data_IF_584636838027
#
_entry.id   IF_584636838027
#
_cell.length_a   1.000
_cell.length_b   1.000
_cell.length_c   1.000
_cell.angle_alpha   90.00
_cell.angle_beta   90.00
_cell.angle_gamma   90.00
#
_symmetry.space_group_name_H-M   'P 1'
#
loop_
_entity.id
_entity.type
_entity.pdbx_description
1 polymer ?
#
# COMPACT_ATOMS: atom_id res chain seq x y z
N UNK A 1 0.53 -24.03 -65.39
CA UNK A 1 0.18 -25.33 -66.12
C UNK A 1 1.33 -25.71 -65.74
N UNK A 2 1.80 -27.25 -65.09
CA UNK A 2 3.06 -27.36 -64.39
C UNK A 2 3.00 -27.62 -63.02
N UNK A 3 2.27 -28.50 -62.11
CA UNK A 3 2.94 -30.24 -61.85
C UNK A 3 3.94 -30.19 -60.87
N UNK A 4 3.59 -30.39 -59.52
CA UNK A 4 4.27 -31.39 -58.47
C UNK A 4 5.38 -31.86 -58.02
N UNK A 5 5.14 -32.61 -56.35
CA UNK A 5 5.88 -33.26 -56.05
C UNK A 5 7.08 -32.67 -55.05
N UNK A 6 7.21 -32.64 -53.57
CA UNK A 6 6.93 -33.44 -52.67
C UNK A 6 7.53 -33.00 -51.73
N UNK A 7 6.87 -32.90 -50.26
CA UNK A 7 6.99 -33.86 -48.83
C UNK A 7 8.09 -34.38 -48.29
N UNK A 8 8.46 -33.86 -47.27
CA UNK A 8 8.63 -34.91 -45.97
C UNK A 8 8.30 -33.92 -44.35
N UNK A 9 7.64 -34.50 -43.34
CA UNK A 9 7.49 -34.21 -42.26
C UNK A 9 8.10 -34.23 -41.22
N UNK A 10 8.71 -34.79 -40.11
CA UNK A 10 7.25 -34.80 -38.83
C UNK A 10 6.89 -33.57 -38.11
N UNK A 11 6.11 -33.53 -37.27
CA UNK A 11 5.12 -34.00 -36.28
C UNK A 11 5.47 -34.03 -34.98
N UNK A 12 5.07 -33.15 -34.05
CA UNK A 12 4.70 -33.19 -32.84
C UNK A 12 3.66 -32.37 -32.10
N UNK A 13 2.72 -33.62 -31.82
CA UNK A 13 1.46 -33.62 -31.30
C UNK A 13 1.21 -32.44 -29.98
N UNK A 14 -0.34 -31.65 -30.31
CA UNK A 14 -0.94 -30.87 -29.11
C UNK A 14 -1.73 -31.85 -28.58
N UNK A 15 -1.50 -32.04 -27.43
CA UNK A 15 -2.99 -33.22 -26.46
C UNK A 15 -4.04 -31.79 -26.42
N UNK A 16 -5.04 -31.93 -26.85
CA UNK A 16 -6.47 -31.89 -26.35
C UNK A 16 -6.99 -32.63 -25.47
N UNK A 17 -7.70 -32.80 -24.24
CA UNK A 17 -8.34 -33.99 -23.74
C UNK A 17 -9.34 -34.45 -24.26
N UNK A 18 -9.50 -35.38 -24.18
CA UNK A 18 -11.14 -36.41 -24.72
C UNK A 18 -11.99 -36.63 -24.16
N UNK A 19 -13.27 -36.70 -24.74
CA UNK A 19 -14.50 -37.43 -24.46
C UNK A 19 -14.56 -38.87 -24.37
N UNK A 20 -14.72 -39.07 -23.21
CA UNK A 20 -15.45 -40.52 -23.82
C UNK A 20 -17.10 -40.82 -22.79
N UNK A 21 -18.09 -41.92 -23.43
CA UNK A 21 -19.44 -41.19 -23.39
C UNK A 21 -20.43 -41.91 -22.31
N UNK A 22 -21.70 -41.29 -22.19
CA UNK A 22 -22.65 -41.58 -21.61
C UNK A 22 -23.01 -43.40 -20.72
N UNK A 23 -23.55 -43.34 -19.71
CA UNK A 23 -24.66 -44.81 -19.40
C UNK A 23 -25.72 -44.06 -19.08
N UNK A 24 -26.39 -44.69 -19.45
CA UNK A 24 -28.25 -44.29 -19.20
C UNK A 24 -28.78 -45.43 -17.86
N UNK A 25 -29.75 -45.02 -16.97
CA UNK A 25 -30.90 -45.21 -16.42
C UNK A 25 -31.24 -44.90 -15.24
N UNK A 26 -32.66 -44.61 -15.26
CA UNK A 26 -33.44 -43.53 -14.47
C UNK A 26 -34.17 -43.47 -13.32
N UNK A 27 -34.32 -41.83 -12.56
CA UNK A 27 -35.90 -41.45 -12.18
C UNK A 27 -35.29 -41.88 -10.61
N UNK A 28 -35.37 -40.28 -9.68
CA UNK A 28 -36.69 -40.03 -9.15
C UNK A 28 -36.36 -38.69 -8.27
N UNK A 29 -37.56 -37.73 -9.15
CA UNK A 29 -38.18 -36.58 -8.71
C UNK A 29 -37.81 -36.06 -7.50
N UNK A 30 -36.82 -34.80 -7.23
CA UNK A 30 -37.03 -34.14 -6.01
C UNK A 30 -36.34 -32.56 -6.40
N UNK A 31 -37.29 -31.46 -6.33
CA UNK A 31 -37.30 -30.27 -6.69
C UNK A 31 -35.87 -29.86 -6.30
N UNK A 32 -35.01 -29.08 -6.84
CA UNK A 32 -34.17 -27.95 -6.38
C UNK A 32 -34.06 -27.32 -7.48
N UNK A 33 -34.02 -26.04 -7.24
CA UNK A 33 -33.58 -24.92 -8.27
C UNK A 33 -32.45 -24.91 -8.76
N UNK A 34 -31.28 -24.62 -9.85
CA UNK A 34 -30.21 -23.61 -9.81
C UNK A 34 -29.79 -23.53 -11.20
N UNK A 35 -30.35 -22.06 -11.71
CA UNK A 35 -29.63 -22.15 -12.80
C UNK A 35 -28.39 -21.20 -12.36
N UNK A 36 -27.18 -21.37 -12.79
CA UNK A 36 -26.21 -20.55 -12.78
C UNK A 36 -26.02 -20.40 -14.62
N UNK A 37 -26.11 -19.46 -14.95
CA UNK A 37 -25.65 -18.50 -16.70
C UNK A 37 -24.97 -17.29 -15.66
N UNK A 38 -24.05 -16.90 -15.91
CA UNK A 38 -23.12 -15.76 -15.73
C UNK A 38 -23.81 -14.76 -16.58
N UNK A 39 -24.31 -13.93 -15.94
CA UNK A 39 -24.62 -12.30 -16.43
C UNK A 39 -23.79 -11.56 -15.41
N UNK A 40 -23.02 -10.82 -15.79
CA UNK A 40 -22.04 -9.89 -15.43
C UNK A 40 -23.35 -8.47 -14.40
N UNK A 41 -22.81 -8.14 -13.45
CA UNK A 41 -23.56 -7.22 -12.90
C UNK A 41 -23.74 -6.01 -13.42
N UNK A 42 -24.65 -5.16 -13.87
CA UNK A 42 -24.71 -4.06 -14.49
C UNK A 42 -24.90 -2.89 -13.06
N UNK A 43 -24.25 -1.74 -13.11
CA UNK A 43 -24.50 -1.06 -12.57
C UNK A 43 -25.64 -0.87 -12.42
N UNK A 44 -26.93 -0.90 -11.12
CA UNK A 44 -27.73 -0.69 -10.62
C UNK A 44 -28.16 0.65 -10.82
N UNK A 45 -27.93 1.56 -11.66
CA UNK A 45 -28.76 3.28 -11.86
C UNK A 45 -30.32 3.23 -11.33
N UNK A 46 -30.32 3.82 -10.05
CA UNK A 46 -31.32 4.12 -9.72
C UNK A 46 -32.94 3.90 -9.73
N UNK A 47 -33.40 2.74 -10.20
CA UNK A 47 -34.69 2.25 -10.59
C UNK A 47 -35.35 1.27 -9.49
N UNK A 48 -34.80 1.50 -8.22
CA UNK A 48 -35.11 1.38 -7.07
C UNK A 48 -36.19 2.03 -6.67
N UNK A 49 -36.91 3.55 -7.24
CA UNK A 49 -37.41 4.10 -6.61
C UNK A 49 -38.65 4.11 -7.12
N UNK A 50 -39.27 3.12 -7.61
CA UNK A 50 -40.93 3.27 -8.66
C UNK A 50 -42.51 2.33 -7.75
N UNK A 51 -41.43 2.27 -6.52
CA UNK A 51 -42.81 1.43 -5.73
C UNK A 51 -43.07 2.52 -4.65
N UNK A 52 -43.09 3.94 -4.93
CA UNK A 52 -43.64 4.90 -3.68
C UNK A 52 -44.89 4.84 -3.73
N UNK A 53 -46.15 4.36 -2.95
CA UNK A 53 -47.43 4.42 -2.73
C UNK A 53 -48.08 5.67 -2.85
N UNK A 54 -49.45 5.44 -3.83
CA UNK A 54 -50.26 6.55 -4.14
C UNK A 54 -50.37 7.02 -2.51
N UNK A 55 -50.08 8.23 -1.87
CA UNK A 55 -50.54 8.86 -1.29
C UNK A 55 -51.12 10.52 -1.44
N UNK A 56 -52.24 10.68 -1.66
CA UNK A 56 -53.10 12.04 -1.09
C UNK A 56 -51.99 13.32 -1.94
N UNK A 57 -52.72 13.44 -3.21
CA UNK A 57 -52.50 14.55 -4.01
C UNK A 57 -53.29 15.59 -3.52
N UNK A 58 -53.28 15.90 -2.74
CA UNK A 58 -54.11 17.31 -1.90
C UNK A 58 -53.94 17.63 -0.31
N UNK A 59 -52.22 18.23 -0.14
CA UNK A 59 -52.07 19.29 1.33
C UNK A 59 -51.79 20.57 0.12
N UNK A 60 -52.33 21.53 0.89
CA UNK A 60 -51.35 22.95 0.65
C UNK A 60 -50.04 22.64 0.70
N UNK A 61 -49.20 23.09 -0.77
CA UNK A 61 -47.90 22.87 -0.87
C UNK A 61 -47.73 24.48 -0.03
N UNK A 62 -47.07 24.61 1.04
CA UNK A 62 -46.07 25.68 1.86
C UNK A 62 -45.16 25.90 1.27
N UNK A 63 -45.75 27.02 0.54
CA UNK A 63 -44.21 27.77 0.13
C UNK A 63 -42.85 27.73 0.45
N UNK A 64 -42.33 26.64 -0.11
CA UNK A 64 -40.83 26.25 0.40
C UNK A 64 -39.89 28.24 0.57
N UNK A 65 -39.06 27.90 1.43
CA UNK A 65 -37.96 29.23 1.33
C UNK A 65 -37.46 29.44 -0.06
N UNK A 66 -37.15 30.66 0.00
CA UNK A 66 -36.07 30.92 -1.05
C UNK A 66 -34.62 30.04 -0.63
N UNK A 67 -34.03 30.36 -0.07
CA UNK A 67 -33.46 29.21 0.34
C UNK A 67 -33.36 27.88 0.23
N UNK A 68 -34.44 27.25 0.69
CA UNK A 68 -34.59 26.06 0.60
C UNK A 68 -35.11 25.50 -1.17
N UNK A 69 -35.55 26.34 -1.64
CA UNK A 69 -36.48 26.20 -3.18
C UNK A 69 -33.97 26.11 -3.82
N UNK A 70 -33.41 27.51 -3.39
CA UNK A 70 -32.16 27.26 -4.50
C UNK A 70 -31.17 26.29 -3.97
N UNK A 71 -30.87 25.50 -2.73
CA UNK A 71 -30.69 24.69 -2.23
C UNK A 71 -31.12 23.20 -3.11
N UNK A 72 -32.00 22.91 -3.36
CA UNK A 72 -32.43 21.84 -4.24
C UNK A 72 -31.96 22.40 -5.70
N UNK A 73 -32.14 23.42 -6.46
CA UNK A 73 -31.78 23.80 -7.31
C UNK A 73 -30.19 23.83 -7.44
N UNK A 74 -29.68 23.86 -6.19
CA UNK A 74 -28.18 23.67 -6.26
C UNK A 74 -27.85 22.12 -6.84
N UNK A 75 -28.55 21.43 -5.87
CA UNK A 75 -28.31 19.98 -6.02
C UNK A 75 -28.39 19.34 -7.10
N UNK A 76 -29.78 19.69 -8.04
CA UNK A 76 -30.39 19.08 -9.26
C UNK A 76 -29.13 19.74 -10.33
N UNK A 77 -28.43 20.78 -10.10
CA UNK A 77 -27.86 21.44 -11.06
C UNK A 77 -26.50 20.57 -11.15
N UNK A 78 -25.56 19.99 -9.89
CA UNK A 78 -24.59 19.50 -9.71
C UNK A 78 -24.63 18.02 -10.27
N UNK A 79 -25.97 17.34 -9.61
CA UNK A 79 -26.04 16.19 -10.35
C UNK A 79 -25.88 16.36 -12.03
N UNK A 80 -26.65 17.17 -12.87
CA UNK A 80 -26.61 17.11 -14.19
C UNK A 80 -25.27 17.63 -14.75
N UNK A 81 -24.79 18.61 -13.71
CA UNK A 81 -23.65 18.64 -14.47
C UNK A 81 -22.31 17.38 -14.31
N UNK A 82 -22.12 16.76 -13.06
CA UNK A 82 -21.47 15.45 -12.97
C UNK A 82 -22.02 14.65 -14.14
N UNK A 83 -23.39 14.31 -14.57
CA UNK A 83 -23.76 13.52 -15.83
C UNK A 83 -23.29 14.02 -17.17
N UNK A 84 -23.12 15.46 -17.12
CA UNK A 84 -22.66 15.74 -18.46
C UNK A 84 -20.90 15.24 -18.65
N UNK A 85 -20.25 15.65 -17.33
CA UNK A 85 -18.89 15.56 -16.88
C UNK A 85 -18.80 13.93 -17.38
N UNK A 86 -19.57 12.66 -17.14
CA UNK A 86 -19.18 11.62 -17.41
C UNK A 86 -19.00 10.66 -18.52
N UNK A 87 -20.39 11.57 -19.25
CA UNK A 87 -20.61 11.68 -20.46
C UNK A 87 -19.47 11.95 -21.76
N UNK A 88 -18.83 13.36 -20.93
CA UNK A 88 -17.66 13.81 -21.54
C UNK A 88 -16.17 13.00 -21.61
N UNK A 89 -16.24 12.64 -20.18
CA UNK A 89 -15.00 11.61 -20.37
C UNK A 89 -15.27 10.43 -21.23
N UNK A 90 -16.44 9.67 -21.12
CA UNK A 90 -16.89 8.52 -21.67
C UNK A 90 -16.24 8.61 -23.56
N UNK A 91 -16.65 9.86 -24.28
CA UNK A 91 -16.29 10.17 -25.51
C UNK A 91 -15.03 10.03 -25.56
N UNK A 92 -14.28 11.32 -24.86
CA UNK A 92 -12.90 11.87 -24.61
C UNK A 92 -12.13 10.13 -24.93
N UNK A 93 -12.23 9.25 -23.85
CA UNK A 93 -12.16 7.66 -23.44
C UNK A 93 -11.91 7.22 -24.77
N UNK A 94 -13.14 6.80 -25.44
CA UNK A 94 -13.39 6.37 -27.02
C UNK A 94 -12.46 7.36 -27.48
N UNK A 95 -12.13 8.27 -27.95
CA UNK A 95 -11.91 9.29 -29.00
C UNK A 95 -10.06 8.71 -28.36
N UNK A 96 -9.42 8.61 -27.46
CA UNK A 96 -8.12 8.22 -27.18
C UNK A 96 -7.89 7.46 -27.39
N UNK A 97 -8.36 5.96 -27.30
CA UNK A 97 -8.23 4.72 -27.28
C UNK A 97 -7.86 4.61 -29.18
N UNK A 98 -9.16 5.60 -29.77
CA UNK A 98 -8.36 5.54 -31.05
C UNK A 98 -7.42 6.13 -31.88
N UNK A 99 -6.87 7.54 -30.97
CA UNK A 99 -5.81 8.01 -31.29
C UNK A 99 -4.39 7.14 -31.21
N UNK A 100 -4.43 6.39 -30.20
CA UNK A 100 -3.31 5.27 -29.80
C UNK A 100 -3.26 4.32 -30.91
N UNK A 101 -4.70 4.20 -31.23
CA UNK A 101 -4.85 2.89 -31.67
C UNK A 101 -5.46 1.42 -30.92
N UNK A 102 -5.77 1.56 -29.92
CA UNK A 102 -6.00 0.63 -29.13
C UNK A 102 -7.23 0.35 -28.91
N UNK A 103 -8.52 -0.73 -28.57
CA UNK A 103 -9.73 -0.76 -28.16
C UNK A 103 -10.06 -0.26 -27.15
N UNK A 104 -11.20 0.34 -27.40
CA UNK A 104 -11.67 1.41 -26.47
C UNK A 104 -12.27 0.36 -24.44
N UNK A 105 -12.99 -0.52 -25.26
CA UNK A 105 -13.14 -1.32 -24.27
C UNK A 105 -12.25 -1.87 -23.40
N UNK A 106 -11.21 -2.53 -23.89
CA UNK A 106 -10.15 -2.96 -22.72
C UNK A 106 -9.37 -1.65 -22.42
N UNK A 107 -9.34 -0.34 -22.74
CA UNK A 107 -8.65 0.92 -22.41
C UNK A 107 -8.50 0.91 -20.89
N UNK A 108 -7.64 0.60 -20.31
CA UNK A 108 -7.76 1.29 -18.59
C UNK A 108 -7.32 2.73 -18.34
N UNK A 109 -7.31 2.74 -17.22
CA UNK A 109 -6.93 3.79 -16.59
C UNK A 109 -5.17 4.32 -16.62
N UNK A 110 -4.59 2.93 -16.65
CA UNK A 110 -3.08 3.28 -16.68
C UNK A 110 -2.50 3.74 -18.15
N UNK A 111 -3.52 2.97 -19.24
CA UNK A 111 -3.26 3.34 -20.88
C UNK A 111 -3.59 4.91 -20.72
N UNK A 112 -4.90 5.38 -20.38
CA UNK A 112 -4.97 6.82 -20.10
C UNK A 112 -3.83 7.72 -19.70
N UNK A 113 -3.38 6.89 -18.67
CA UNK A 113 -2.37 7.80 -17.74
C UNK A 113 -1.15 8.06 -18.74
N UNK A 114 -0.67 6.55 -19.31
CA UNK A 114 0.48 6.82 -20.09
C UNK A 114 0.22 7.60 -21.33
N UNK A 115 -1.11 7.41 -22.34
CA UNK A 115 -1.61 7.91 -23.68
C UNK A 115 -1.31 9.33 -23.26
N UNK A 116 -1.72 10.39 -21.97
CA UNK A 116 -1.57 11.60 -21.93
C UNK A 116 -0.09 11.92 -21.56
N UNK A 117 0.62 11.30 -20.65
CA UNK A 117 2.05 11.49 -20.17
C UNK A 117 2.91 11.47 -21.64
N UNK A 118 1.94 10.92 -23.02
CA UNK A 118 2.96 10.66 -24.21
C UNK A 118 2.48 12.46 -25.14
N UNK A 119 1.16 12.52 -24.78
CA UNK A 119 0.58 13.20 -25.81
C UNK A 119 0.81 14.73 -25.28
N UNK A 120 0.96 14.72 -23.80
CA UNK A 120 0.97 16.04 -23.30
C UNK A 120 1.95 16.04 -22.10
N UNK A 121 3.66 15.92 -22.48
CA UNK A 121 4.76 16.09 -21.53
C UNK A 121 4.74 16.91 -20.99
N UNK A 122 4.27 16.29 -19.79
CA UNK A 122 4.59 17.48 -18.66
C UNK A 122 6.26 17.80 -17.67
N UNK A 123 6.69 18.62 -17.75
CA UNK A 123 8.53 18.72 -16.71
C UNK A 123 8.04 18.86 -15.07
N UNK A 124 6.79 19.18 -15.06
CA UNK A 124 6.40 19.69 -13.48
C UNK A 124 7.01 18.73 -12.20
N UNK A 125 7.17 18.87 -11.31
CA UNK A 125 7.61 18.07 -10.67
C UNK A 125 6.43 17.54 -9.12
N UNK A 126 5.98 18.16 -9.37
CA UNK A 126 4.16 17.84 -8.77
C UNK A 126 3.44 17.27 -9.58
N UNK A 127 2.92 15.61 -8.95
CA UNK A 127 2.33 14.47 -9.98
C UNK A 127 0.90 15.52 -9.96
N UNK A 128 0.20 16.06 -9.18
CA UNK A 128 -1.23 16.34 -8.82
C UNK A 128 -1.21 17.91 -9.98
N UNK A 129 -0.07 18.43 -10.28
CA UNK A 129 -0.02 19.33 -11.51
C UNK A 129 -0.44 19.29 -12.80
N UNK A 130 0.49 18.02 -13.38
CA UNK A 130 0.37 17.60 -14.20
C UNK A 130 -1.03 17.57 -15.06
N UNK A 131 -1.30 17.30 -16.29
CA UNK A 131 -2.07 17.06 -17.46
C UNK A 131 -2.70 15.81 -16.80
N UNK A 132 -3.96 15.59 -16.57
CA UNK A 132 -4.70 14.21 -16.18
C UNK A 132 -5.96 14.03 -16.72
N UNK A 133 -6.50 13.41 -17.43
CA UNK A 133 -8.26 12.76 -17.57
C UNK A 133 -8.19 11.27 -16.63
N UNK A 134 -9.23 11.85 -15.70
CA UNK A 134 -9.96 10.87 -15.05
C UNK A 134 -10.93 11.05 -14.69
N UNK A 135 -11.45 9.83 -14.25
CA UNK A 135 -13.19 9.86 -14.27
C UNK A 135 -13.81 10.91 -12.87
N UNK A 136 -14.48 11.34 -13.51
CA UNK A 136 -15.31 12.77 -12.90
C UNK A 136 -15.64 12.69 -10.84
N UNK A 137 -15.75 11.82 -10.75
CA UNK A 137 -15.81 11.41 -9.39
C UNK A 137 -14.83 11.06 -8.75
N UNK A 138 -13.64 10.84 -9.00
CA UNK A 138 -12.58 11.13 -8.68
C UNK A 138 -11.80 12.57 -8.84
N UNK A 139 -12.28 13.58 -9.62
CA UNK A 139 -11.47 14.69 -9.98
C UNK A 139 -12.01 15.37 -8.55
N UNK A 140 -13.48 15.12 -8.78
CA UNK A 140 -14.82 16.10 -8.13
C UNK A 140 -15.10 15.78 -6.63
N UNK A 141 -14.64 16.43 -5.49
CA UNK A 141 -14.68 16.30 -4.27
C UNK A 141 -16.42 15.65 -4.04
N UNK A 142 -16.62 14.71 -3.61
CA UNK A 142 -18.02 14.38 -3.06
C UNK A 142 -19.16 14.92 -2.13
N UNK A 143 -20.34 15.21 -2.56
CA UNK A 143 -21.34 16.55 -2.44
C UNK A 143 -22.12 16.08 -1.67
N UNK A 144 -23.18 16.36 -0.82
CA UNK A 144 -23.97 15.89 -0.02
C UNK A 144 -25.30 15.69 -1.18
N UNK A 145 -25.91 14.89 -1.16
CA UNK A 145 -27.34 14.72 -2.24
C UNK A 145 -28.53 15.69 -1.45
N UNK A 146 -29.26 16.59 -2.07
CA UNK A 146 -30.70 17.12 -1.16
C UNK A 146 -31.03 16.12 -0.32
N UNK A 147 -31.15 17.03 1.28
CA UNK A 147 -31.67 16.39 2.61
C UNK A 147 -32.84 16.54 2.62
N UNK A 148 -33.65 17.05 1.89
CA UNK A 148 -34.96 17.34 1.38
C UNK A 148 -35.79 17.42 0.73
N UNK A 149 -37.36 17.36 0.32
CA UNK A 149 -38.13 17.17 -0.30
C UNK A 149 -38.51 18.37 -1.31
N UNK A 150 -39.10 18.79 -2.31
CA UNK A 150 -39.88 19.89 -2.69
C UNK A 150 -40.81 20.42 -2.17
N UNK A 151 -41.47 19.04 -1.02
CA UNK A 151 -42.78 19.94 0.37
C UNK A 151 -41.80 20.40 1.48
N UNK A 152 -40.23 20.47 1.37
CA UNK A 152 -39.83 20.44 2.83
C UNK A 152 -39.05 19.65 3.73
N UNK A 153 -40.00 18.43 3.67
CA UNK A 153 -39.75 16.94 4.46
C UNK A 153 -38.11 16.50 4.44
N UNK A 154 -37.48 16.73 5.49
CA UNK A 154 -36.20 15.86 5.57
C UNK A 154 -36.21 14.60 5.40
N UNK A 155 -35.06 14.18 4.70
CA UNK A 155 -35.28 12.30 4.27
C UNK A 155 -34.38 11.71 5.51
N UNK A 156 -33.72 12.32 6.18
CA UNK A 156 -32.94 11.64 7.34
C UNK A 156 -33.77 12.21 8.70
N UNK A 157 -34.54 11.18 9.93
CA UNK A 157 -34.52 11.42 10.66
C UNK A 157 -33.88 12.27 12.00
N UNK A 158 -32.38 12.54 11.78
CA UNK A 158 -31.15 13.12 12.41
C UNK A 158 -30.99 14.35 11.68
N UNK A 159 -31.78 14.93 11.08
CA UNK A 159 -31.21 15.95 10.18
C UNK A 159 -31.11 17.27 11.26
N UNK A 160 -32.11 17.41 12.33
CA UNK A 160 -32.55 18.64 12.66
C UNK A 160 -31.16 18.72 13.74
N UNK A 161 -30.19 17.74 13.91
CA UNK A 161 -28.85 17.92 14.41
C UNK A 161 -27.68 18.35 14.35
N UNK A 162 -27.92 19.13 12.95
CA UNK A 162 -26.75 19.69 12.08
C UNK A 162 -26.15 18.70 11.05
N UNK A 163 -25.80 17.39 12.04
CA UNK A 163 -24.97 16.74 11.49
C UNK A 163 -25.58 15.13 11.72
N UNK A 164 -26.42 15.06 10.88
CA UNK A 164 -26.86 13.96 10.32
C UNK A 164 -26.24 12.45 10.03
N UNK A 165 -25.08 12.68 9.30
CA UNK A 165 -24.42 11.60 9.04
C UNK A 165 -23.61 10.77 10.01
N UNK A 166 -22.81 12.09 10.87
CA UNK A 166 -22.22 11.78 12.17
C UNK A 166 -22.87 10.85 13.00
N UNK A 167 -24.22 11.45 13.56
CA UNK A 167 -25.00 11.12 14.67
C UNK A 167 -25.67 9.48 14.20
N UNK A 168 -25.75 9.66 12.95
CA UNK A 168 -25.78 8.21 12.51
C UNK A 168 -24.76 7.30 12.79
N UNK A 169 -23.99 7.30 12.30
CA UNK A 169 -22.77 6.46 12.79
C UNK A 169 -22.58 6.56 13.91
N UNK A 170 -23.02 6.91 14.97
CA UNK A 170 -22.46 7.33 16.75
C UNK A 170 -24.18 6.48 16.99
N UNK A 171 -25.75 6.26 16.16
CA UNK A 171 -26.43 5.44 16.96
C UNK A 171 -26.41 4.00 16.16
N UNK A 172 -25.57 3.51 15.11
CA UNK A 172 -25.31 2.32 15.09
C UNK A 172 -24.15 1.82 15.50
N UNK A 173 -23.28 2.40 16.14
CA UNK A 173 -22.51 1.98 17.07
C UNK A 173 -23.23 1.83 18.28
N UNK A 174 -23.86 2.52 18.73
CA UNK A 174 -24.35 1.99 20.36
C UNK A 174 -25.63 0.76 19.99
N UNK A 175 -26.48 0.78 18.78
CA UNK A 175 -26.99 0.19 18.54
C UNK A 175 -26.17 -1.40 18.51
N UNK A 176 -25.30 -1.29 17.86
CA UNK A 176 -24.41 -2.59 17.76
C UNK A 176 -24.05 -3.38 19.58
N UNK A 177 -23.16 -2.24 19.76
CA UNK A 177 -23.48 -2.48 21.45
C UNK A 177 -24.45 -3.08 22.11
N UNK A 178 -25.30 -2.29 22.17
CA UNK A 178 -26.60 -3.07 22.56
C UNK A 178 -26.52 -4.13 22.71
N UNK A 179 -27.36 -4.97 20.61
CA UNK A 179 -27.36 -5.96 19.94
C UNK A 179 -26.20 -7.00 20.87
N UNK A 180 -25.20 -6.75 20.75
CA UNK A 180 -23.56 -7.80 21.50
C UNK A 180 -23.66 -7.73 22.86
N UNK A 181 -24.35 -6.83 23.83
CA UNK A 181 -24.82 -7.49 25.38
C UNK A 181 -25.83 -8.01 25.15
N UNK A 182 -26.54 -8.12 24.54
CA UNK A 182 -28.20 -8.44 24.42
C UNK A 182 -27.90 -10.27 23.96
N UNK A 183 -26.96 -10.11 23.05
CA UNK A 183 -26.51 -12.10 23.11
C UNK A 183 -25.43 -12.16 23.77
N UNK A 184 -24.71 -11.43 24.64
CA UNK A 184 -23.51 -12.11 25.80
C UNK A 184 -25.27 -12.42 26.55
N UNK A 185 -25.97 -11.38 27.26
CA UNK A 185 -27.34 -12.27 28.33
C UNK A 185 -27.44 -13.44 27.85
N UNK A 186 -27.66 -13.40 26.25
CA UNK A 186 -28.32 -14.93 26.02
C UNK A 186 -27.45 -16.07 26.26
N UNK A 187 -26.00 -15.48 25.73
CA UNK A 187 -25.13 -16.52 25.71
C UNK A 187 -24.70 -17.42 27.42
N UNK A 188 -24.72 -16.38 28.60
CA UNK A 188 -24.78 -16.50 29.73
C UNK A 188 -26.11 -17.19 30.02
N UNK A 189 -27.15 -17.05 29.72
CA UNK A 189 -28.40 -17.99 30.47
C UNK A 189 -28.52 -19.37 29.71
N UNK A 190 -27.99 -19.43 28.86
CA UNK A 190 -27.21 -20.42 27.96
C UNK A 190 -26.12 -21.90 28.46
N UNK A 191 -25.61 -20.74 29.72
CA UNK A 191 -24.26 -21.38 30.39
C UNK A 191 -23.40 -21.74 28.91
N UNK A 192 -23.30 -21.23 27.97
CA UNK A 192 -22.51 -21.97 26.49
C UNK A 192 -21.23 -20.99 27.26
N UNK A 193 -20.31 -21.56 26.72
CA UNK A 193 -18.70 -20.98 27.62
C UNK A 193 -18.12 -20.09 26.16
N UNK A 194 -17.40 -19.33 26.32
CA UNK A 194 -16.70 -18.07 25.26
C UNK A 194 -15.74 -19.04 24.69
N UNK A 195 -16.38 -19.16 22.95
CA UNK A 195 -15.52 -19.54 21.79
C UNK A 195 -14.50 -18.36 21.91
N UNK A 196 -13.03 -19.34 22.50
CA UNK A 196 -12.05 -18.34 22.49
C UNK A 196 -10.87 -18.31 21.39
N UNK A 197 -12.11 -19.09 20.28
CA UNK A 197 -11.12 -19.21 18.64
C UNK A 197 -12.06 -17.87 18.04
N UNK A 198 -12.81 -17.44 17.83
CA UNK A 198 -13.50 -16.69 17.31
C UNK A 198 -13.10 -14.96 17.28
N UNK A 199 -11.85 -14.03 17.86
CA UNK A 199 -11.42 -12.98 18.34
C UNK A 199 -11.06 -11.45 17.04
N UNK A 200 -11.75 -11.32 16.76
CA UNK A 200 -11.17 -10.06 15.79
C UNK A 200 -9.86 -10.11 15.83
N UNK A 201 -8.78 -10.30 15.04
CA UNK A 201 -7.69 -9.71 14.74
C UNK A 201 -7.63 -8.42 14.20
N UNK A 202 -6.97 -7.38 14.95
CA UNK A 202 -7.17 -5.90 14.60
C UNK A 202 -5.98 -5.52 14.34
N UNK A 203 -4.64 -6.11 14.68
CA UNK A 203 -3.45 -5.88 14.62
C UNK A 203 -3.11 -4.97 13.41
N UNK A 204 -3.30 -5.89 12.02
CA UNK A 204 -2.53 -5.36 10.63
C UNK A 204 -3.68 -3.66 10.11
N UNK A 205 -4.45 -3.65 10.72
CA UNK A 205 -5.33 -2.35 10.42
C UNK A 205 -5.52 -1.25 11.38
N UNK A 206 -5.06 0.19 10.78
CA UNK A 206 -5.46 1.54 11.84
C UNK A 206 -6.95 1.87 11.21
N UNK A 207 -7.66 2.44 12.60
CA UNK A 207 -8.44 3.51 12.31
C UNK A 207 -8.12 4.31 11.35
N UNK A 208 -9.27 4.88 10.85
CA UNK A 208 -9.72 5.82 9.59
C UNK A 208 -9.09 7.19 9.95
N UNK A 209 -8.11 8.24 9.88
CA UNK A 209 -7.69 9.44 10.14
C UNK A 209 -9.38 10.11 10.13
N UNK A 210 -8.98 11.51 10.67
CA UNK A 210 -9.93 12.72 10.22
C UNK A 210 -10.63 12.98 9.14
N UNK A 211 -9.69 13.55 8.45
CA UNK A 211 -10.19 13.80 7.10
C UNK A 211 -11.12 12.61 5.64
N UNK A 212 -10.33 11.65 6.50
CA UNK A 212 -10.98 10.29 5.59
C UNK A 212 -12.09 9.86 5.92
N UNK A 213 -12.65 10.14 7.86
CA UNK A 213 -14.04 9.93 8.20
C UNK A 213 -15.09 10.79 7.59
N UNK A 214 -13.88 12.28 7.46
CA UNK A 214 -14.54 13.72 6.47
C UNK A 214 -15.80 13.09 5.25
N UNK A 215 -14.34 12.72 4.35
CA UNK A 215 -14.48 12.22 3.22
C UNK A 215 -15.77 10.77 3.15
N UNK A 216 -16.10 9.75 4.30
CA UNK A 216 -16.83 9.06 4.12
C UNK A 216 -18.39 9.45 4.52
N UNK A 217 -18.55 10.03 5.47
CA UNK A 217 -19.66 10.83 6.17
C UNK A 217 -19.65 11.90 5.04
N UNK A 218 -19.11 12.15 4.40
CA UNK A 218 -19.37 13.71 3.11
C UNK A 218 -19.89 15.30 4.79
N UNK A 219 -18.99 15.16 5.64
CA UNK A 219 -19.60 15.95 6.73
C UNK A 219 -18.32 16.68 7.40
N UNK A 220 -18.29 18.16 7.35
CA UNK A 220 -17.07 18.55 8.38
C UNK A 220 -17.19 18.26 10.14
N UNK A 221 -16.14 17.56 10.79
CA UNK A 221 -15.65 17.35 11.92
C UNK A 221 -14.88 18.04 12.88
N UNK A 222 -15.69 18.32 14.00
CA UNK A 222 -14.21 18.59 14.56
C UNK A 222 -13.30 17.42 15.67
N UNK A 223 -12.26 18.12 16.06
CA UNK A 223 -11.12 16.85 16.88
C UNK A 223 -11.97 15.97 17.79
N UNK A 224 -12.84 16.99 18.62
CA UNK A 224 -12.94 16.53 19.30
C UNK A 224 -14.37 15.35 19.29
N UNK A 225 -14.99 15.59 18.12
CA UNK A 225 -16.34 14.51 17.73
C UNK A 225 -15.36 13.29 17.17
N UNK A 226 -14.20 13.49 16.89
CA UNK A 226 -13.17 12.46 15.83
C UNK A 226 -12.63 11.42 17.52
N UNK A 227 -12.47 12.45 18.56
CA UNK A 227 -11.64 11.75 19.70
C UNK A 227 -13.14 10.63 19.78
N UNK A 228 -14.02 11.51 20.14
CA UNK A 228 -15.81 10.58 20.53
C UNK A 228 -15.60 9.36 19.97
N UNK A 229 -16.17 9.38 18.20
CA UNK A 229 -15.91 8.37 17.71
C UNK A 229 -14.71 7.17 17.78
N UNK A 230 -13.56 7.60 18.18
CA UNK A 230 -12.55 6.59 18.17
C UNK A 230 -13.25 5.87 19.55
N UNK A 231 -13.42 6.91 20.90
CA UNK A 231 -13.59 5.79 22.21
C UNK A 231 -14.74 4.89 21.77
N UNK A 232 -15.65 5.61 20.73
CA UNK A 232 -17.11 4.81 21.34
C UNK A 232 -16.78 3.44 19.73
N UNK A 233 -15.99 3.36 19.25
CA UNK A 233 -15.31 2.38 18.54
C UNK A 233 -14.32 1.58 19.05
N UNK A 234 -13.30 2.12 19.93
CA UNK A 234 -12.67 1.06 20.73
C UNK A 234 -13.38 0.58 21.17
N UNK A 235 -14.44 0.73 22.18
CA UNK A 235 -15.19 0.41 22.97
C UNK A 235 -16.16 -0.78 22.44
N UNK A 236 -16.54 -0.28 21.04
CA UNK A 236 -17.29 -1.69 20.39
C UNK A 236 -16.41 -3.01 19.80
N UNK A 237 -15.18 -2.52 19.25
CA UNK A 237 -14.27 -3.25 18.98
C UNK A 237 -13.18 -4.17 20.30
N UNK A 238 -13.26 -3.77 21.27
CA UNK A 238 -12.60 -4.60 23.25
C UNK A 238 -14.33 -5.45 23.13
N UNK A 239 -15.46 -5.07 22.85
CA UNK A 239 -16.77 -6.05 23.33
C UNK A 239 -16.30 -7.66 23.19
N UNK A 240 -16.55 -8.47 24.31
CA UNK A 240 -15.86 -10.16 23.95
C UNK A 240 -16.39 -10.60 22.64
N UNK A 241 -17.34 -10.44 21.89
CA UNK A 241 -18.43 -10.85 20.96
C UNK A 241 -18.33 -10.32 19.79
N UNK A 242 -17.29 -8.84 19.39
CA UNK A 242 -17.06 -8.13 18.52
C UNK A 242 -17.22 -8.83 16.88
N UNK A 243 -16.57 -10.11 16.72
CA UNK A 243 -16.67 -10.43 15.61
C UNK A 243 -18.03 -10.55 15.07
N UNK A 244 -19.43 -10.23 15.37
CA UNK A 244 -20.58 -10.56 14.65
C UNK A 244 -20.32 -9.09 13.75
N UNK A 245 -19.49 -8.08 14.01
CA UNK A 245 -19.88 -6.49 13.95
C UNK A 245 -18.39 -6.80 12.69
N UNK A 246 -17.96 -7.38 12.52
CA UNK A 246 -16.95 -7.17 11.87
C UNK A 246 -17.01 -6.60 10.45
N UNK A 247 -17.61 -6.56 9.84
CA UNK A 247 -18.13 -5.63 8.92
C UNK A 247 -17.91 -4.41 8.35
N UNK A 248 -19.08 -4.00 10.09
CA UNK A 248 -19.14 -2.84 10.30
C UNK A 248 -17.38 -1.87 10.71
N UNK A 249 -17.19 -2.56 11.69
CA UNK A 249 -15.84 -1.88 12.23
C UNK A 249 -15.30 -2.05 10.87
N UNK A 250 -15.01 -3.02 9.89
CA UNK A 250 -14.05 -3.09 8.64
C UNK A 250 -14.40 -2.02 7.84
N UNK A 251 -15.55 -1.27 7.84
CA UNK A 251 -15.44 -0.07 6.84
C UNK A 251 -15.03 1.43 7.65
N UNK A 252 -14.74 1.47 8.98
CA UNK A 252 -13.89 2.57 9.59
C UNK A 252 -12.44 2.03 9.63
N UNK A 253 -11.43 1.06 9.23
CA UNK A 253 -10.35 0.41 9.41
C UNK A 253 -9.18 0.55 8.11
N UNK A 254 -8.41 1.12 7.91
CA UNK A 254 -7.40 0.66 7.08
C UNK A 254 -6.21 -0.19 7.01
N UNK A 255 -5.72 -0.81 6.23
CA UNK A 255 -5.11 -2.14 5.89
C UNK A 255 -3.56 -1.39 6.15
N UNK A 256 -2.70 -1.56 6.81
CA UNK A 256 -1.49 -1.06 6.66
C UNK A 256 -0.89 -2.56 6.28
N UNK A 257 -0.09 -2.17 5.11
CA UNK A 257 0.83 -2.55 3.95
C UNK A 257 2.20 -2.43 5.13
N UNK A 258 2.23 -3.25 6.08
CA UNK A 258 3.16 -4.19 6.54
C UNK A 258 4.39 -4.65 5.97
N UNK A 259 5.28 -3.43 5.09
CA UNK A 259 6.39 -4.08 4.19
C UNK A 259 8.16 -4.71 5.09
N UNK A 260 7.83 -5.03 5.95
CA UNK A 260 8.46 -6.01 6.72
C UNK A 260 9.07 -7.44 6.48
N UNK A 261 9.32 -7.41 5.09
CA UNK A 261 10.13 -8.62 4.55
C UNK A 261 10.85 -8.22 3.42
N UNK A 262 12.37 -8.08 4.03
CA UNK A 262 13.34 -7.90 3.16
C UNK A 262 13.56 -8.62 2.66
N UNK A 263 13.05 -8.97 1.25
CA UNK A 263 13.47 -10.02 -0.15
C UNK A 263 15.17 -10.55 0.15
N UNK A 264 15.47 -11.22 0.51
CA UNK A 264 16.86 -12.20 0.43
C UNK A 264 16.65 -12.54 -0.95
N UNK A 265 17.68 -12.34 -1.66
CA UNK A 265 18.20 -12.43 -2.82
C UNK A 265 18.82 -13.93 -3.22
N UNK A 266 18.50 -14.97 -4.04
CA UNK A 266 18.68 -15.73 -3.80
C UNK A 266 20.36 -15.88 -4.48
N UNK A 267 21.08 -17.20 -4.02
CA UNK A 267 22.31 -17.11 -4.86
C UNK A 267 22.93 -17.49 -5.93
N UNK A 268 23.68 -16.45 -6.43
CA UNK A 268 24.55 -16.97 -8.02
C UNK A 268 24.81 -18.04 -7.35
N UNK A 269 26.05 -18.71 -8.66
CA UNK A 269 26.59 -20.07 -9.22
C UNK A 269 27.56 -19.58 -10.28
N UNK A 270 28.44 -19.93 -9.74
CA UNK A 270 29.64 -19.81 -10.80
C UNK A 270 29.76 -21.46 -11.98
N UNK A 271 30.45 -21.14 -13.43
CA UNK A 271 30.78 -22.19 -13.91
C UNK A 271 31.19 -23.47 -12.86
N UNK A 272 31.72 -22.87 -12.05
CA UNK A 272 32.63 -23.86 -11.26
C UNK A 272 31.64 -24.30 -10.39
N UNK A 273 30.59 -23.92 -9.88
CA UNK A 273 29.78 -23.99 -8.72
C UNK A 273 29.52 -23.63 -7.30
N UNK A 274 30.73 -22.68 -7.47
CA UNK A 274 30.85 -21.69 -6.26
C UNK A 274 29.56 -21.10 -5.47
N UNK A 275 29.13 -21.05 -4.96
CA UNK A 275 28.24 -19.75 -4.63
C UNK A 275 28.90 -18.29 -4.48
N UNK A 276 28.29 -18.05 -5.16
CA UNK A 276 28.45 -16.15 -4.82
C UNK A 276 27.58 -15.00 -4.83
N UNK A 277 27.64 -13.94 -4.41
CA UNK A 277 26.91 -12.94 -4.49
C UNK A 277 27.35 -11.50 -4.89
N UNK A 278 26.45 -11.11 -5.51
CA UNK A 278 26.97 -9.57 -5.70
C UNK A 278 26.00 -8.13 -5.34
N UNK A 279 26.71 -7.11 -4.81
CA UNK A 279 26.20 -6.33 -3.52
C UNK A 279 26.84 -4.89 -4.33
N UNK A 280 26.12 -3.73 -4.62
CA UNK A 280 26.45 -2.77 -4.26
C UNK A 280 26.53 -2.04 -3.05
N UNK A 281 27.54 -1.25 -2.62
CA UNK A 281 27.33 -0.17 -1.01
C UNK A 281 27.68 0.90 -1.52
N UNK A 282 27.26 1.84 -0.90
CA UNK A 282 27.45 3.15 -1.00
C UNK A 282 27.59 4.15 0.58
N UNK A 283 28.79 5.39 0.51
CA UNK A 283 28.42 5.68 1.44
C UNK A 283 29.13 7.65 1.02
N UNK A 284 28.43 8.57 1.37
CA UNK A 284 28.70 9.56 0.97
C UNK A 284 28.72 9.66 -0.67
N UNK A 285 30.20 9.47 -0.98
CA UNK A 285 30.58 9.80 -2.73
C UNK A 285 31.03 9.00 -3.42
N UNK A 286 31.37 7.77 -2.17
CA UNK A 286 32.12 6.42 -2.73
C UNK A 286 30.75 5.58 -2.84
N UNK A 287 30.98 4.67 -3.86
CA UNK A 287 30.66 3.86 -4.42
C UNK A 287 31.42 2.20 -4.56
N UNK A 288 30.82 1.08 -4.09
CA UNK A 288 31.52 -0.12 -4.13
C UNK A 288 30.72 -1.00 -4.71
N UNK A 289 31.46 -1.87 -5.75
CA UNK A 289 30.43 -2.95 -6.42
C UNK A 289 31.33 -4.45 -5.39
N UNK A 290 30.43 -4.97 -4.90
CA UNK A 290 31.42 -6.27 -4.06
C UNK A 290 31.00 -7.61 -4.70
N UNK A 291 31.60 -8.63 -4.59
CA UNK A 291 31.28 -10.03 -4.88
C UNK A 291 32.18 -11.13 -3.71
N UNK A 292 31.20 -11.74 -3.56
CA UNK A 292 31.23 -12.40 -2.25
C UNK A 292 31.10 -13.81 -2.81
N UNK A 293 32.21 -14.67 -2.57
CA UNK A 293 32.44 -16.02 -3.09
C UNK A 293 32.42 -16.64 -1.39
N UNK A 294 31.76 -17.76 -1.61
CA UNK A 294 31.42 -18.88 -0.55
C UNK A 294 32.43 -20.08 -1.05
N UNK A 295 32.72 -20.51 0.31
CA UNK A 295 33.32 -21.58 0.57
C UNK A 295 35.28 -20.97 0.49
N UNK A 296 35.37 -19.89 0.45
CA UNK A 296 36.32 -19.26 -0.06
C UNK A 296 37.62 -19.72 1.23
N UNK A 297 38.69 -18.49 1.35
CA UNK A 297 39.53 -18.51 2.47
C UNK A 297 40.21 -17.56 3.45
N UNK A 298 38.88 -16.37 2.87
CA UNK A 298 39.24 -14.84 3.81
C UNK A 298 40.21 -14.56 3.00
N UNK A 299 39.86 -14.36 1.69
CA UNK A 299 41.08 -13.45 1.18
C UNK A 299 40.18 -12.13 0.43
N UNK A 300 40.41 -10.89 1.01
CA UNK A 300 40.06 -9.86 0.34
C UNK A 300 40.74 -9.25 0.21
N UNK A 301 40.43 -9.23 -1.52
CA UNK A 301 40.61 -8.07 -2.60
C UNK A 301 39.98 -6.72 -2.83
N UNK A 302 40.63 -5.65 -2.84
CA UNK A 302 40.14 -4.44 -3.16
C UNK A 302 41.19 -3.49 -4.40
N UNK A 303 39.86 -3.53 -5.65
CA UNK A 303 40.73 -2.94 -6.63
C UNK A 303 42.15 -3.86 -7.03
N UNK A 304 41.78 -5.08 -6.97
CA UNK A 304 43.03 -5.74 -7.38
C UNK A 304 44.21 -6.14 -6.52
N UNK A 305 44.30 -5.33 -5.17
CA UNK A 305 45.28 -5.71 -4.42
C UNK A 305 44.67 -5.90 -2.69
N UNK A 306 45.53 -5.95 -1.89
CA UNK A 306 45.19 -7.21 -0.83
C UNK A 306 44.05 -5.89 0.23
N UNK A 307 43.61 -6.34 1.63
CA UNK A 307 43.88 -5.60 2.46
C UNK A 307 44.08 -4.26 2.96
N UNK A 308 45.55 -4.09 2.51
CA UNK A 308 46.37 -3.26 2.71
C UNK A 308 46.15 -1.88 2.02
N UNK A 309 45.50 -2.12 0.67
CA UNK A 309 44.94 -0.72 0.15
C UNK A 309 44.48 -0.18 1.28
N UNK A 310 43.73 -0.09 1.99
CA UNK A 310 43.52 1.15 3.30
C UNK A 310 44.79 1.08 4.14
N UNK A 311 45.36 2.37 4.36
CA UNK A 311 46.39 2.73 5.37
C UNK A 311 46.27 2.04 6.51
N UNK A 312 44.58 3.02 7.02
CA UNK A 312 44.73 3.17 8.27
C UNK A 312 43.87 1.95 8.77
N UNK A 313 44.25 1.38 10.10
CA UNK A 313 43.63 0.57 10.58
C UNK A 313 42.73 0.10 11.02
N UNK A 314 41.73 1.26 11.18
CA UNK A 314 40.12 2.13 11.21
C UNK A 314 39.61 1.57 10.15
N UNK A 315 39.78 1.93 8.94
CA UNK A 315 39.67 1.39 7.91
C UNK A 315 39.36 0.03 7.37
N UNK A 316 40.33 -0.59 7.70
CA UNK A 316 40.45 -1.77 7.79
C UNK A 316 39.16 -2.96 8.52
N UNK A 317 39.74 -2.16 9.83
CA UNK A 317 38.35 -3.20 10.77
C UNK A 317 37.14 -2.73 10.10
N UNK A 318 36.63 -1.43 9.56
CA UNK A 318 35.20 -1.24 8.98
C UNK A 318 35.26 -2.37 8.33
N UNK A 319 36.18 -2.91 7.68
CA UNK A 319 35.86 -3.66 6.27
C UNK A 319 35.54 -5.20 6.82
N UNK A 320 36.62 -5.34 7.65
CA UNK A 320 36.13 -7.10 8.45
C UNK A 320 34.67 -6.79 9.52
N UNK A 321 34.47 -6.10 10.15
CA UNK A 321 33.39 -6.39 10.62
C UNK A 321 31.98 -6.55 10.86
N UNK A 322 31.47 -6.90 9.64
CA UNK A 322 30.39 -7.59 8.85
C UNK A 322 30.91 -8.65 8.38
N UNK A 323 32.24 -9.51 8.39
CA UNK A 323 32.37 -10.56 8.75
C UNK A 323 32.66 -11.40 9.51
N UNK A 324 33.08 -10.54 10.69
CA UNK A 324 33.25 -11.05 12.52
C UNK A 324 31.79 -11.10 13.08
N UNK A 325 30.92 -10.09 12.61
CA UNK A 325 29.43 -10.24 13.17
C UNK A 325 28.58 -11.58 12.77
N UNK A 326 28.93 -12.04 11.69
CA UNK A 326 28.31 -13.01 11.24
C UNK A 326 28.79 -14.54 11.45
N UNK A 327 30.08 -14.25 11.96
CA UNK A 327 30.98 -15.20 12.05
C UNK A 327 31.64 -16.34 10.74
N UNK A 328 31.74 -15.36 9.72
CA UNK A 328 32.27 -15.47 8.77
C UNK A 328 33.54 -15.31 8.07
N UNK A 329 34.32 -14.92 9.10
CA UNK A 329 35.94 -14.72 8.96
C UNK A 329 36.71 -15.96 8.39
N UNK A 330 37.66 -16.03 7.48
CA UNK A 330 37.95 -17.33 7.04
C UNK A 330 37.67 -18.04 6.10
N UNK A 331 35.73 -17.93 5.85
CA UNK A 331 35.17 -18.85 4.85
C UNK A 331 34.52 -18.45 3.90
N UNK A 332 34.76 -17.11 3.89
CA UNK A 332 34.31 -16.57 1.97
C UNK A 332 35.47 -15.60 1.65
N UNK A 333 35.82 -15.60 0.54
CA UNK A 333 36.24 -14.42 -0.32
C UNK A 333 35.55 -13.22 -0.57
N UNK A 334 35.98 -12.23 -0.92
CA UNK A 334 35.68 -11.12 -1.23
C UNK A 334 36.14 -10.21 -1.64
N UNK A 335 35.85 -9.68 -3.18
CA UNK A 335 36.36 -9.35 -3.88
C UNK A 335 35.55 -7.81 -3.75
N UNK A 336 35.95 -6.87 -3.92
CA UNK A 336 35.39 -5.43 -4.48
C UNK A 336 36.67 -4.35 -5.15
N UNK A 337 35.51 -3.66 -5.67
CA UNK A 337 35.68 -2.52 -6.56
C UNK A 337 35.34 -1.74 -6.08
N UNK A 338 36.12 -0.39 -5.71
CA UNK A 338 35.89 0.90 -5.34
C UNK A 338 36.04 2.05 -6.36
N UNK A 339 35.22 3.01 -6.37
CA UNK A 339 35.28 4.39 -7.24
C UNK A 339 34.77 5.07 -6.20
N UNK A 340 35.46 6.49 -6.29
CA UNK A 340 35.40 7.84 -6.17
C UNK A 340 35.70 7.92 -4.35
N UNK A 341 35.18 9.11 -3.48
CA UNK A 341 35.15 9.50 -2.25
C UNK A 341 36.45 9.37 -2.13
N UNK A 342 36.84 9.37 -0.89
CA UNK A 342 37.95 9.36 0.15
C UNK A 342 38.13 7.99 0.85
N UNK A 343 38.97 7.58 1.45
CA UNK A 343 39.53 6.65 1.93
C UNK A 343 38.43 5.41 3.32
N UNK A 344 38.28 6.63 4.16
CA UNK A 344 37.27 6.05 5.00
C UNK A 344 35.65 5.74 4.40
N UNK A 345 35.32 6.95 3.36
CA UNK A 345 34.10 6.59 2.67
C UNK A 345 33.88 5.57 1.50
N UNK A 346 34.99 5.07 1.16
CA UNK A 346 35.52 3.78 0.33
C UNK A 346 35.26 2.66 1.33
N UNK A 347 35.82 2.43 2.43
CA UNK A 347 35.99 1.60 3.49
C UNK A 347 34.65 0.70 3.95
N UNK A 348 33.67 2.21 4.15
CA UNK A 348 32.77 2.10 4.75
C UNK A 348 31.16 1.85 3.56
N UNK A 349 31.91 2.05 2.24
CA UNK A 349 30.69 1.69 1.20
C UNK A 349 31.41 -0.28 0.72
N UNK A 350 32.04 -0.27 0.93
CA UNK A 350 32.59 -1.51 0.51
C UNK A 350 32.06 -2.39 2.33
N UNK A 351 32.25 -2.08 3.44
CA UNK A 351 31.47 -2.94 4.55
C UNK A 351 30.22 -2.77 4.31
N UNK A 352 29.33 -1.64 3.73
CA UNK A 352 28.02 -2.41 3.75
C UNK A 352 27.84 -3.41 2.08
N UNK A 353 28.29 -3.11 0.59
CA UNK A 353 28.21 -3.84 0.05
C UNK A 353 28.60 -5.29 0.19
N UNK A 354 29.84 -5.54 1.30
CA UNK A 354 29.62 -7.18 2.02
C UNK A 354 28.64 -7.55 2.92
N UNK A 355 28.10 -6.55 4.17
CA UNK A 355 26.63 -6.69 4.40
C UNK A 355 25.47 -7.17 4.05
N UNK A 356 25.36 -6.53 2.55
CA UNK A 356 24.12 -6.61 1.72
C UNK A 356 24.57 -8.33 1.00
N UNK A 357 25.40 -8.51 0.98
CA UNK A 357 25.89 -9.79 0.12
C UNK A 357 26.10 -11.01 0.97
N UNK A 358 26.35 -10.85 2.13
CA UNK A 358 25.78 -11.47 3.52
C UNK A 358 25.49 -12.00 3.96
N UNK A 359 23.94 -11.59 3.51
CA UNK A 359 22.15 -11.62 3.80
C UNK A 359 21.92 -12.77 3.47
N UNK A 360 22.64 -13.20 1.87
CA UNK A 360 22.16 -14.24 1.88
C UNK A 360 23.05 -15.71 1.80
N UNK A 361 23.89 -15.97 3.01
CA UNK A 361 24.62 -16.99 3.09
C UNK A 361 23.84 -17.35 4.44
N UNK A 362 23.10 -16.28 5.15
CA UNK A 362 22.98 -16.33 6.72
C UNK A 362 21.43 -16.61 6.72
N UNK A 363 21.17 -17.23 7.77
CA UNK A 363 19.65 -17.25 8.61
C UNK A 363 19.13 -16.12 8.53
N UNK A 364 17.79 -15.99 8.74
CA UNK A 364 16.98 -14.74 8.42
C UNK A 364 17.09 -14.10 9.80
N UNK A 365 16.77 -15.00 11.15
CA UNK A 365 17.49 -14.28 12.42
C UNK A 365 18.76 -13.62 12.54
N UNK A 366 19.60 -14.21 11.86
CA UNK A 366 21.22 -13.14 11.97
C UNK A 366 21.01 -12.13 11.25
N UNK A 367 20.31 -11.78 10.00
CA UNK A 367 20.24 -10.74 9.14
C UNK A 367 19.45 -10.11 9.86
N UNK A 368 18.35 -10.14 10.68
CA UNK A 368 17.74 -9.06 11.45
C UNK A 368 18.25 -8.75 12.60
N UNK A 369 19.62 -9.32 13.32
CA UNK A 369 20.42 -8.76 14.29
C UNK A 369 21.54 -8.29 13.27
N UNK A 370 22.02 -8.19 12.00
CA UNK A 370 22.66 -7.24 11.22
C UNK A 370 21.86 -6.09 11.28
N UNK A 371 20.51 -5.85 10.71
CA UNK A 371 19.87 -4.77 10.92
C UNK A 371 19.76 -4.20 11.56
N UNK A 372 19.79 -4.73 13.15
CA UNK A 372 19.69 -4.38 14.48
C UNK A 372 21.32 -3.34 14.52
N UNK A 373 22.09 -4.02 13.96
CA UNK A 373 23.58 -4.00 14.42
C UNK A 373 23.82 -2.21 13.50
N UNK A 374 22.75 -2.23 12.49
CA UNK A 374 22.95 -0.83 11.57
C UNK A 374 24.45 -1.13 10.33
N UNK A 375 24.24 -2.78 10.10
CA UNK A 375 25.07 -2.83 8.85
C UNK A 375 24.51 -3.11 7.59
N UNK A 376 22.71 -3.07 7.45
CA UNK A 376 21.92 -3.17 6.16
C UNK A 376 21.14 -1.46 6.37
N UNK A 377 21.94 -0.93 6.99
CA UNK A 377 21.35 0.78 7.05
C UNK A 377 22.66 1.69 6.10
N UNK A 378 21.77 2.04 4.75
CA UNK A 378 22.35 3.11 4.11
C UNK A 378 22.38 4.34 4.64
N UNK A 379 23.55 4.84 4.97
CA UNK A 379 23.45 6.37 5.50
C UNK A 379 23.79 7.39 4.31
N UNK A 380 22.83 8.26 4.82
CA UNK A 380 22.98 9.23 3.47
C UNK A 380 23.55 10.34 3.60
N UNK A 381 24.00 11.26 2.57
CA UNK A 381 25.03 11.94 2.69
C UNK A 381 24.88 13.16 3.88
N UNK A 382 25.55 13.72 4.31
CA UNK A 382 25.65 14.73 5.38
C UNK A 382 26.50 16.09 5.02
N UNK A 383 27.00 16.11 3.84
CA UNK A 383 27.17 17.43 3.62
C UNK A 383 25.89 18.11 2.49
N UNK A 384 25.49 19.31 3.60
CA UNK A 384 24.60 20.37 2.95
C UNK A 384 25.31 21.21 2.04
N UNK A 385 24.29 21.70 1.13
CA UNK A 385 24.76 22.57 -0.20
C UNK A 385 25.10 23.96 0.84
N UNK A 386 26.00 24.69 0.86
CA UNK A 386 25.64 26.21 1.02
C UNK A 386 24.87 26.83 0.50
N UNK A 387 24.18 27.61 1.53
CA UNK A 387 23.23 28.63 1.28
C UNK A 387 23.76 30.00 0.75
N UNK A 388 23.50 30.66 0.13
CA UNK A 388 23.93 31.51 -0.17
C UNK A 388 24.08 32.67 0.72
N UNK A 389 24.98 33.76 0.91
CA UNK A 389 25.68 34.22 1.84
C UNK A 389 26.13 33.68 3.50
N UNK A 390 25.78 32.50 3.32
CA UNK A 390 26.50 31.66 4.80
C UNK A 390 28.03 31.07 4.25
N UNK A 391 28.99 31.71 5.13
CA UNK A 391 30.18 32.00 4.80
C UNK A 391 31.02 30.49 5.42
N UNK A 392 29.98 29.40 6.09
CA UNK A 392 30.06 27.92 6.02
C UNK A 392 29.04 27.16 5.98
N UNK A 393 28.88 25.91 5.85
CA UNK A 393 27.55 25.04 5.71
C UNK A 393 26.96 25.06 7.26
N UNK A 394 27.29 25.46 8.26
CA UNK A 394 26.58 25.00 9.64
C UNK A 394 27.01 26.09 10.36
N UNK A 395 27.36 27.49 10.41
CA UNK A 395 28.24 28.46 10.89
C UNK A 395 27.25 29.60 11.05
N UNK A 396 25.81 29.64 10.82
CA UNK A 396 24.61 30.00 11.25
C UNK A 396 23.81 29.65 12.02
N UNK A 397 24.24 29.52 13.71
CA UNK A 397 23.31 29.53 14.49
C UNK A 397 24.30 28.70 16.08
N UNK A 398 24.54 29.78 17.42
CA UNK A 398 25.31 29.05 18.16
C UNK A 398 24.31 28.25 18.77
N UNK A 399 24.32 27.27 18.17
CA UNK A 399 23.75 26.17 19.58
C UNK A 399 25.13 24.91 19.66
N UNK A 400 25.17 25.12 21.10
CA UNK A 400 25.82 24.59 21.99
C UNK A 400 26.02 23.50 21.24
N UNK A 401 27.17 22.54 20.95
CA UNK A 401 27.40 21.28 20.73
C UNK A 401 27.49 20.42 21.21
N UNK A 402 26.24 19.99 22.15
CA UNK A 402 26.18 19.19 23.21
C UNK A 402 24.76 18.02 22.92
N UNK A 403 24.01 18.39 21.92
CA UNK A 403 22.74 17.81 21.56
C UNK A 403 22.78 17.20 20.89
N UNK A 404 23.63 16.41 20.10
CA UNK A 404 23.69 15.15 18.77
C UNK A 404 24.36 14.09 19.30
N UNK A 405 24.41 13.32 20.36
CA UNK A 405 24.73 12.17 20.88
C UNK A 405 23.74 11.36 20.11
N UNK A 406 24.08 11.28 18.93
CA UNK A 406 24.09 9.67 18.68
C UNK A 406 25.17 8.86 18.99
N UNK A 407 25.64 7.89 20.24
CA UNK A 407 26.96 7.56 20.42
C UNK A 407 26.69 6.65 19.23
N UNK A 408 27.91 7.20 18.63
CA UNK A 408 28.90 6.17 17.64
C UNK A 408 29.75 5.63 19.34
N UNK A 409 29.64 4.32 19.34
CA UNK A 409 30.58 3.81 20.54
C UNK A 409 31.47 4.11 20.30
N UNK A 410 32.26 4.87 21.50
CA UNK A 410 33.98 5.07 21.35
C UNK A 410 34.23 3.45 21.77
N UNK A 411 35.56 3.20 19.93
CA UNK A 411 35.77 1.91 19.83
C UNK A 411 37.13 1.83 20.85
N UNK A 412 37.43 2.15 21.81
CA UNK A 412 38.17 2.06 23.42
C UNK A 412 37.62 1.51 24.66
N UNK A 413 36.09 1.41 24.78
CA UNK A 413 35.80 0.85 25.69
C UNK A 413 35.56 -0.71 25.54
N UNK A 414 35.94 -1.77 24.42
CA UNK A 414 35.70 -3.13 24.56
C UNK A 414 37.44 -3.82 24.71
N UNK A 415 38.06 -3.10 25.61
CA UNK A 415 39.19 -3.76 25.73
C UNK A 415 39.50 -4.23 27.40
N UNK A 416 37.91 -4.49 27.79
CA UNK A 416 38.00 -4.33 29.07
C UNK A 416 36.62 -5.43 29.79
N UNK A 417 36.18 -6.19 28.72
CA UNK A 417 35.54 -7.14 29.01
C UNK A 417 35.54 -8.52 28.25
N UNK A 418 36.70 -8.43 27.73
CA UNK A 418 37.47 -9.53 27.94
C UNK A 418 38.82 -10.21 28.38
N UNK A 419 38.36 -10.47 29.86
CA UNK A 419 39.60 -11.09 30.80
C UNK A 419 38.79 -12.04 31.75
#
# INVERSE_FOLDING_TARGET
MIIRQLLRSPGVVLQGPSKTPLSVIPWIQGKCWNSNIAETPRPESSEAAVAAGQLDAGKSTAKLSKAMKAYIERAKSHDAFMFEQISEYEIGRRHLANMMGEDPETFTQEDIDNAIAYLLPSGLFEPKARPLMKHPTEVFPKRKAAEFDESGRPFHTLFYTGRPAYYQVLHDITTHVQNLDRFADRMVRYSISKDKERTLNLGSSIWVSKEQLESIIVESIQDRHYDFFIKSMNRLADHPYSYRVEEFILKFRKSISSSSQQEIPKLLFTTEGVPYMNASGSRKTAKADVTVYGRGTGKITINGQDILYFKNPQEREQVVFPLQFTEMLGTVDVDAEVKEGGSSGQAGAVRHGIALALRSFVDKEMVEKMRLAGLLTSIPPRRFPQRFGAKETLTELGFCGRCANYPDPPFSFLSQLFS
#
